data_IF_834308478955
#
_entry.id   IF_834308478955
#
_cell.length_a   1.000
_cell.length_b   1.000
_cell.length_c   1.000
_cell.angle_alpha   90.00
_cell.angle_beta   90.00
_cell.angle_gamma   90.00
#
_symmetry.space_group_name_H-M   'P 1'
#
loop_
_entity.id
_entity.type
_entity.pdbx_description
1 polymer ?
#
# COMPACT_ATOMS: atom_id res chain seq x y z
N UNK A 1 5.25 -27.47 23.53
CA UNK A 1 6.41 -25.66 23.90
C UNK A 1 5.35 -24.96 22.82
N UNK A 2 4.45 -24.17 23.29
CA UNK A 2 4.04 -22.97 22.46
C UNK A 2 4.77 -21.88 22.28
N UNK A 3 5.34 -21.33 20.97
CA UNK A 3 5.99 -20.40 20.96
C UNK A 3 5.54 -19.02 20.85
N UNK A 4 5.72 -18.08 21.28
CA UNK A 4 4.81 -16.95 21.19
C UNK A 4 5.37 -16.21 20.23
N UNK A 5 4.24 -15.85 19.07
CA UNK A 5 4.13 -14.90 18.19
C UNK A 5 3.88 -13.72 18.82
N UNK A 6 4.84 -12.51 17.82
CA UNK A 6 4.26 -10.78 18.24
C UNK A 6 4.52 -10.41 16.49
N UNK A 7 3.84 -9.69 15.97
CA UNK A 7 4.20 -8.68 14.99
C UNK A 7 4.87 -8.25 15.10
N UNK A 8 5.82 -7.80 14.28
CA UNK A 8 7.21 -6.85 14.37
C UNK A 8 7.59 -6.08 13.18
N UNK A 9 7.75 -5.10 13.01
CA UNK A 9 8.07 -4.30 11.54
C UNK A 9 9.59 -4.52 11.18
N UNK A 10 9.53 -6.01 9.89
CA UNK A 10 10.57 -5.86 9.33
C UNK A 10 10.77 -5.55 7.89
N UNK A 11 11.96 -4.85 7.25
CA UNK A 11 12.11 -4.67 6.12
C UNK A 11 13.06 -3.36 5.54
N UNK A 12 13.14 -2.74 4.43
CA UNK A 12 13.83 -1.94 4.37
C UNK A 12 12.47 -0.34 3.70
N UNK A 13 13.40 0.59 4.14
CA UNK A 13 12.62 1.68 2.83
C UNK A 13 13.31 1.72 1.77
N UNK A 14 12.13 2.62 0.95
CA UNK A 14 12.97 3.30 -0.76
C UNK A 14 14.22 3.78 -0.53
N UNK A 15 14.56 4.83 0.63
CA UNK A 15 15.53 5.82 0.46
C UNK A 15 16.15 4.49 1.80
N UNK A 16 17.75 4.56 1.16
CA UNK A 16 18.52 3.82 1.82
C UNK A 16 19.32 4.67 3.34
N UNK A 17 18.91 6.12 3.60
CA UNK A 17 18.94 6.28 4.69
C UNK A 17 17.85 6.25 5.58
N UNK A 18 16.55 5.98 5.34
CA UNK A 18 15.65 5.90 6.18
C UNK A 18 15.49 4.19 6.78
N UNK A 19 15.08 3.91 8.07
CA UNK A 19 14.69 2.73 8.34
C UNK A 19 13.16 2.32 8.66
N UNK A 20 12.66 0.80 8.50
CA UNK A 20 11.64 0.86 9.10
C UNK A 20 11.35 0.54 10.52
N UNK A 21 10.95 1.34 10.99
CA UNK A 21 10.63 1.78 12.36
C UNK A 21 9.06 1.02 12.87
N UNK A 22 8.52 0.96 14.24
CA UNK A 22 6.86 1.06 14.82
C UNK A 22 6.59 2.00 14.57
N UNK A 23 5.18 2.46 14.07
CA UNK A 23 5.01 3.28 13.36
C UNK A 23 3.22 3.65 15.22
N UNK A 24 2.70 2.62 15.14
CA UNK A 24 2.49 2.37 16.61
C UNK A 24 2.14 0.69 17.38
N UNK A 25 2.40 1.21 18.56
CA UNK A 25 2.99 0.06 18.98
C UNK A 25 1.34 -1.03 20.12
N UNK A 26 1.27 -2.00 20.53
CA UNK A 26 0.21 -2.62 21.31
C UNK A 26 0.92 -3.57 22.30
N UNK A 27 0.85 -3.27 23.17
CA UNK A 27 1.39 -4.33 24.90
C UNK A 27 0.72 -5.23 25.04
N UNK A 28 1.16 -6.60 25.00
CA UNK A 28 0.81 -7.66 25.12
C UNK A 28 1.22 -8.35 26.21
N UNK A 29 0.09 -8.99 26.94
CA UNK A 29 0.55 -9.87 28.21
C UNK A 29 0.01 -11.19 28.02
N UNK A 30 1.81 -11.81 28.22
CA UNK A 30 1.86 -13.49 28.01
C UNK A 30 2.17 -14.62 28.77
N UNK A 31 2.05 -15.17 29.24
CA UNK A 31 1.94 -16.40 30.16
C UNK A 31 3.15 -17.02 30.05
N UNK A 32 4.40 -17.08 30.90
CA UNK A 32 5.19 -18.07 30.80
C UNK A 32 5.88 -18.58 31.91
N UNK A 33 6.42 -19.73 31.42
CA UNK A 33 6.18 -21.12 32.93
C UNK A 33 8.01 -20.61 33.31
N UNK A 34 8.30 -20.41 33.98
CA UNK A 34 9.99 -20.43 35.12
C UNK A 34 10.29 -22.08 35.03
N UNK A 35 11.35 -22.36 34.72
CA UNK A 35 11.76 -23.63 34.85
C UNK A 35 13.00 -23.53 35.73
N UNK A 36 13.15 -24.30 36.95
CA UNK A 36 14.56 -23.89 37.70
C UNK A 36 15.02 -25.19 37.31
N UNK A 37 16.49 -25.30 36.81
CA UNK A 37 17.40 -26.53 36.64
C UNK A 37 17.59 -27.12 38.08
N UNK A 38 17.43 -28.06 38.35
CA UNK A 38 17.71 -29.26 39.69
C UNK A 38 18.38 -30.18 39.52
N UNK A 39 19.52 -30.20 38.86
CA UNK A 39 20.86 -31.39 38.35
C UNK A 39 20.66 -32.51 37.57
N UNK A 40 21.27 -33.00 36.74
CA UNK A 40 21.69 -34.69 36.31
C UNK A 40 20.11 -34.47 34.85
N UNK A 41 20.09 -33.06 34.41
CA UNK A 41 19.26 -32.64 33.28
C UNK A 41 18.04 -32.64 33.20
N UNK A 42 17.69 -32.72 34.56
CA UNK A 42 16.32 -32.19 35.00
C UNK A 42 15.91 -30.56 35.49
N UNK A 43 14.66 -30.08 35.20
CA UNK A 43 14.19 -29.13 35.32
C UNK A 43 12.95 -29.40 36.12
N UNK A 44 12.43 -28.23 37.44
CA UNK A 44 11.66 -28.25 37.92
C UNK A 44 10.19 -26.86 37.49
N UNK A 45 9.07 -27.27 37.27
CA UNK A 45 8.27 -25.99 36.97
C UNK A 45 7.93 -25.10 38.16
N UNK A 46 8.79 -23.96 38.40
CA UNK A 46 9.06 -22.85 39.18
C UNK A 46 7.57 -22.42 39.62
N UNK A 47 6.84 -21.28 38.82
CA UNK A 47 5.82 -20.87 38.66
C UNK A 47 5.79 -20.09 37.18
N UNK A 48 4.16 -20.04 37.24
CA UNK A 48 3.72 -19.00 35.82
C UNK A 48 3.81 -17.72 36.07
N UNK A 49 4.30 -16.51 35.04
CA UNK A 49 4.44 -15.30 35.40
C UNK A 49 3.89 -14.78 33.89
N UNK A 50 3.20 -13.73 33.84
CA UNK A 50 2.79 -13.13 33.20
C UNK A 50 3.76 -11.98 32.68
N UNK A 51 4.61 -12.02 31.36
CA UNK A 51 5.38 -11.04 30.64
C UNK A 51 4.65 -9.92 29.87
N UNK A 52 4.92 -8.48 29.41
CA UNK A 52 4.62 -7.59 28.58
C UNK A 52 5.72 -7.93 27.44
N UNK A 53 5.05 -7.86 26.50
CA UNK A 53 5.50 -8.07 24.90
C UNK A 53 4.95 -6.83 24.11
N UNK A 54 6.12 -6.29 23.29
CA UNK A 54 5.35 -5.03 22.29
C UNK A 54 4.88 -5.91 20.80
N UNK A 55 3.92 -5.77 20.28
CA UNK A 55 3.45 -6.21 19.39
C UNK A 55 3.16 -4.87 18.48
N UNK A 56 4.13 -4.74 17.18
CA UNK A 56 3.52 -3.67 16.00
C UNK A 56 2.67 -3.85 15.76
N UNK A 57 1.31 -2.74 15.09
CA UNK A 57 0.49 -2.35 14.71
C UNK A 57 0.27 -1.57 13.32
N UNK A 58 1.59 -0.85 13.06
CA UNK A 58 1.41 -0.37 11.75
C UNK A 58 2.95 -0.17 12.18
N UNK A 59 4.10 0.09 10.79
CA UNK A 59 5.55 0.52 10.48
C UNK A 59 5.24 1.76 9.29
N UNK A 60 6.53 2.52 10.01
CA UNK A 60 6.60 3.55 9.00
C UNK A 60 7.94 3.88 8.53
N UNK A 61 9.01 4.16 7.76
CA UNK A 61 10.25 5.06 7.17
C UNK A 61 10.46 6.24 7.73
N UNK A 62 9.61 7.08 8.34
CA UNK A 62 10.05 8.46 9.20
C UNK A 62 9.53 8.16 10.81
N UNK A 63 10.51 8.44 11.35
CA UNK A 63 10.37 8.55 12.80
C UNK A 63 9.81 10.02 13.37
N UNK A 64 8.63 9.36 13.61
CA UNK A 64 7.78 11.01 13.71
C UNK A 64 7.21 11.39 15.02
N UNK A 65 8.21 10.87 16.15
CA UNK A 65 7.51 10.74 17.66
C UNK A 65 5.92 9.83 18.06
N UNK A 66 5.51 10.54 18.81
CA UNK A 66 4.57 10.25 19.41
C UNK A 66 2.94 11.09 19.03
N UNK A 67 3.53 11.83 18.66
CA UNK A 67 2.39 12.74 18.66
C UNK A 67 2.37 12.81 16.63
N UNK A 68 1.76 11.90 16.23
CA UNK A 68 1.86 11.72 14.82
C UNK A 68 0.03 11.54 14.76
N UNK A 69 -0.42 12.40 13.82
CA UNK A 69 -1.92 12.14 13.20
C UNK A 69 -2.33 10.99 12.69
N UNK A 70 -3.31 10.45 13.43
CA UNK A 70 -3.94 9.17 12.75
C UNK A 70 -4.42 9.58 11.20
N UNK A 71 -3.96 9.21 10.38
CA UNK A 71 -4.49 9.96 8.83
C UNK A 71 -5.52 9.16 8.35
N UNK A 72 -6.74 10.12 7.38
CA UNK A 72 -7.57 9.26 6.97
C UNK A 72 -7.44 8.56 5.75
N UNK A 73 -8.75 7.39 5.30
CA UNK A 73 -8.37 6.07 4.30
C UNK A 73 -7.77 7.29 2.74
N UNK A 74 -6.71 6.52 2.21
CA UNK A 74 -5.65 7.13 1.37
C UNK A 74 -5.12 8.33 1.63
N UNK A 75 -4.36 8.15 2.94
CA UNK A 75 -3.54 8.79 2.98
C UNK A 75 -2.45 8.17 3.95
N UNK A 76 -0.99 8.72 3.90
CA UNK A 76 0.14 7.90 4.56
C UNK A 76 0.91 8.92 5.01
N UNK A 77 1.12 8.54 6.29
CA UNK A 77 2.24 9.16 6.76
C UNK A 77 3.60 9.57 6.26
N UNK A 78 3.99 11.32 5.96
CA UNK A 78 5.30 11.01 5.05
C UNK A 78 6.18 11.92 5.47
N UNK A 79 6.87 12.37 5.00
CA UNK A 79 8.67 12.83 5.37
C UNK A 79 8.14 13.77 6.12
N UNK A 80 7.80 14.69 6.15
CA UNK A 80 7.07 15.81 6.67
C UNK A 80 6.22 15.40 8.67
N UNK A 81 6.18 14.15 8.33
CA UNK A 81 5.20 13.82 9.65
C UNK A 81 4.11 14.17 9.06
N UNK A 82 3.31 14.52 8.67
CA UNK A 82 2.25 14.59 8.37
C UNK A 82 1.17 13.78 7.01
N UNK A 83 0.04 13.99 7.04
CA UNK A 83 -0.95 12.96 6.25
C UNK A 83 -0.62 13.51 4.59
N UNK A 84 -0.51 12.46 4.09
CA UNK A 84 -0.37 12.78 2.23
C UNK A 84 -0.66 11.90 1.58
N UNK A 85 -1.04 11.84 0.46
CA UNK A 85 -2.14 10.90 -0.56
C UNK A 85 -0.71 9.79 -0.93
N UNK A 86 -1.02 8.92 -0.54
CA UNK A 86 -0.39 7.44 -0.73
C UNK A 86 -0.06 7.00 -2.24
N UNK A 87 -1.13 7.64 -3.01
CA UNK A 87 -0.73 7.61 -4.60
C UNK A 87 -0.19 8.59 -5.20
N UNK A 88 1.20 9.06 -4.66
CA UNK A 88 2.02 10.31 -5.13
C UNK A 88 2.28 10.38 -6.62
N UNK A 89 2.50 9.17 -7.55
CA UNK A 89 2.83 8.36 -8.31
C UNK A 89 2.08 9.10 -9.25
N UNK A 90 0.53 9.23 -9.31
CA UNK A 90 -0.97 9.69 -10.01
C UNK A 90 -1.07 10.96 -9.62
N UNK A 91 -0.18 11.32 -9.12
CA UNK A 91 -0.18 13.02 -9.13
C UNK A 91 0.41 13.45 -10.72
N UNK A 92 1.93 13.10 -10.48
CA UNK A 92 2.58 13.02 -11.84
C UNK A 92 2.08 12.83 -13.09
N UNK A 93 0.90 12.09 -12.98
CA UNK A 93 0.09 10.99 -14.21
C UNK A 93 -1.59 11.71 -14.50
N UNK A 94 -1.55 13.21 -13.40
CA UNK A 94 -2.41 14.05 -13.68
C UNK A 94 -2.41 14.95 -15.14
N UNK A 95 -2.78 15.03 -15.88
CA UNK A 95 -2.24 15.70 -17.03
C UNK A 95 -3.60 16.02 -17.92
N UNK A 96 -3.43 17.38 -18.83
CA UNK A 96 -4.74 17.66 -19.80
C UNK A 96 -5.57 18.87 -18.73
N UNK A 97 -6.71 18.48 -18.95
CA UNK A 97 -7.88 19.52 -17.93
C UNK A 97 -7.84 19.06 -16.65
N UNK A 98 -7.24 18.29 -16.11
CA UNK A 98 -7.36 17.70 -15.09
C UNK A 98 -6.16 18.50 -13.43
N UNK A 99 -6.49 18.94 -12.77
CA UNK A 99 -5.94 19.43 -11.97
C UNK A 99 -5.50 18.22 -10.29
N UNK A 100 -4.66 18.23 -9.44
CA UNK A 100 -4.37 17.21 -8.75
C UNK A 100 -5.17 17.94 -7.36
N UNK A 101 -6.25 17.53 -6.60
CA UNK A 101 -6.54 17.70 -5.29
C UNK A 101 -5.83 16.81 -4.23
N UNK A 102 -5.38 17.34 -3.51
CA UNK A 102 -4.51 16.99 -2.71
C UNK A 102 -4.99 16.56 -1.11
N UNK A 103 -6.54 17.22 -1.15
CA UNK A 103 -7.13 16.79 -0.07
C UNK A 103 -8.11 15.44 -1.09
N UNK A 104 -8.64 15.27 -2.31
CA UNK A 104 -8.96 13.98 -2.23
C UNK A 104 -8.22 13.20 -3.09
N UNK A 105 -6.75 12.96 -2.91
CA UNK A 105 -5.63 12.37 -3.46
C UNK A 105 -5.94 11.59 -4.95
N UNK A 106 -6.79 12.62 -5.79
CA UNK A 106 -7.07 12.28 -7.16
C UNK A 106 -7.17 13.22 -7.86
N UNK A 107 -6.71 13.37 -9.64
CA UNK A 107 -7.04 13.85 -10.32
C UNK A 107 -8.70 14.68 -10.37
N UNK A 108 -8.97 15.88 -10.51
CA UNK A 108 -10.12 16.55 -10.45
C UNK A 108 -10.28 17.36 -11.54
N UNK A 109 -11.70 17.16 -12.42
CA UNK A 109 -11.62 18.10 -13.47
C UNK A 109 -12.30 19.16 -12.75
N UNK A 110 -11.26 20.68 -13.70
CA UNK A 110 -11.82 21.63 -13.09
C UNK A 110 -13.18 21.98 -13.55
N UNK A 111 -14.01 22.52 -12.49
CA UNK A 111 -15.90 22.23 -12.55
C UNK A 111 -16.34 23.76 -13.59
N UNK A 112 -16.43 22.88 -14.83
CA UNK A 112 -16.93 24.21 -15.73
C UNK A 112 -18.48 24.20 -16.01
N UNK A 113 -19.09 25.14 -16.20
CA UNK A 113 -20.29 25.49 -16.14
C UNK A 113 -20.88 25.49 -17.68
N UNK A 114 -21.59 24.18 -17.86
CA UNK A 114 -22.10 24.03 -19.10
C UNK A 114 -22.64 24.53 -19.88
N UNK A 115 -22.90 25.24 -21.25
CA UNK A 115 -24.09 25.36 -21.79
C UNK A 115 -24.99 24.52 -22.43
N UNK A 116 -26.03 24.75 -22.81
CA UNK A 116 -27.57 24.23 -22.51
C UNK A 116 -27.59 22.89 -21.88
N UNK A 117 -28.71 22.33 -22.27
CA UNK A 117 -29.07 21.23 -21.60
C UNK A 117 -27.94 19.94 -21.39
N UNK A 118 -27.01 20.46 -21.59
CA UNK A 118 -25.60 19.45 -21.49
C UNK A 118 -25.49 19.34 -19.84
N UNK A 119 -24.68 17.84 -19.59
CA UNK A 119 -24.12 17.54 -18.24
C UNK A 119 -22.94 17.57 -18.12
N UNK A 120 -21.73 18.22 -17.31
CA UNK A 120 -20.51 17.76 -17.26
C UNK A 120 -20.77 16.14 -16.71
N UNK A 121 -19.35 15.74 -17.52
CA UNK A 121 -18.72 14.54 -17.45
C UNK A 121 -17.97 14.38 -16.50
N UNK A 122 -17.53 14.13 -15.20
CA UNK A 122 -16.60 13.71 -14.34
C UNK A 122 -15.33 13.29 -14.76
N UNK A 123 -15.65 12.41 -15.85
CA UNK A 123 -14.90 10.97 -16.06
C UNK A 123 -13.88 11.58 -17.60
N UNK A 124 -14.91 12.48 -17.86
CA UNK A 124 -14.32 12.76 -19.66
C UNK A 124 -13.12 14.11 -19.17
N UNK A 125 -13.99 15.27 -18.40
CA UNK A 125 -13.78 16.86 -17.95
C UNK A 125 -14.42 17.39 -18.95
N UNK A 126 -15.31 16.94 -19.44
CA UNK A 126 -16.23 17.77 -20.40
C UNK A 126 -17.76 17.56 -20.71
N UNK A 127 -18.22 19.17 -21.21
CA UNK A 127 -19.47 18.85 -21.53
C UNK A 127 -20.37 17.74 -22.36
N UNK A 128 -20.62 16.66 -22.30
CA UNK A 128 -21.34 15.47 -22.92
C UNK A 128 -23.14 16.37 -22.86
N UNK A 129 -24.02 15.74 -23.82
CA UNK A 129 -25.09 15.86 -23.79
C UNK A 129 -26.07 14.68 -23.21
N UNK A 130 -26.91 14.61 -22.10
CA UNK A 130 -27.65 13.71 -21.71
C UNK A 130 -28.00 12.38 -23.12
N UNK A 131 -27.55 11.33 -22.82
CA UNK A 131 -28.61 10.23 -23.88
C UNK A 131 -29.34 10.17 -23.14
N UNK A 132 -30.44 10.66 -23.76
CA UNK A 132 -31.93 10.12 -23.43
C UNK A 132 -32.04 8.44 -24.15
N UNK A 133 -32.56 7.55 -23.04
CA UNK A 133 -31.88 6.53 -23.19
C UNK A 133 -33.47 5.70 -24.04
N UNK A 134 -32.89 5.52 -25.40
CA UNK A 134 -34.03 5.82 -26.41
C UNK A 134 -33.10 5.56 -28.46
N UNK A 135 -33.48 4.28 -28.23
CA UNK A 135 -33.00 3.72 -29.78
C UNK A 135 -31.61 4.07 -30.28
N UNK A 136 -30.69 3.32 -30.08
CA UNK A 136 -29.02 2.88 -31.20
C UNK A 136 -30.20 2.95 -32.69
N UNK A 137 -30.54 3.65 -33.36
CA UNK A 137 -30.15 4.11 -34.70
C UNK A 137 -29.16 2.51 -35.12
N UNK A 138 -28.85 1.88 -35.36
CA UNK A 138 -27.98 0.33 -36.01
C UNK A 138 -28.00 1.63 -37.46
N UNK A 139 -26.19 2.09 -37.63
CA UNK A 139 -26.17 2.42 -39.10
C UNK A 139 -24.29 2.09 -39.14
N UNK A 140 -24.38 0.78 -39.20
CA UNK A 140 -22.94 0.16 -39.55
C UNK A 140 -21.62 0.50 -39.91
N UNK A 141 -20.88 0.64 -38.91
CA UNK A 141 -19.27 0.32 -39.45
C UNK A 141 -19.24 -1.04 -37.78
N UNK A 142 -19.61 -1.98 -38.70
CA UNK A 142 -18.71 -3.36 -38.25
C UNK A 142 -17.41 -3.29 -38.49
N UNK A 143 -16.53 -2.50 -37.72
CA UNK A 143 -15.30 -3.29 -38.04
C UNK A 143 -14.46 -4.24 -36.81
N UNK A 144 -14.77 -5.18 -36.71
CA UNK A 144 -14.25 -6.36 -36.00
C UNK A 144 -13.02 -6.39 -36.02
N UNK A 145 -12.27 -5.87 -35.73
CA UNK A 145 -10.67 -6.20 -34.92
C UNK A 145 -10.41 -5.33 -34.01
N UNK A 146 -10.56 -5.64 -32.76
CA UNK A 146 -9.46 -5.40 -31.56
C UNK A 146 -9.46 -6.74 -30.72
N UNK A 147 -9.13 -8.01 -31.68
CA UNK A 147 -8.53 -8.78 -31.09
C UNK A 147 -6.64 -8.38 -30.61
N UNK A 148 -6.75 -8.18 -29.14
CA UNK A 148 -5.22 -7.70 -29.58
C UNK A 148 -4.32 -8.81 -29.85
N UNK A 149 -3.14 -8.82 -30.74
CA UNK A 149 -2.55 -9.81 -31.02
C UNK A 149 -1.50 -9.77 -29.78
N UNK A 150 -1.46 -10.89 -29.24
CA UNK A 150 -0.82 -11.08 -28.18
C UNK A 150 1.13 -11.29 -28.32
N UNK A 151 1.28 -11.43 -29.87
CA UNK A 151 2.09 -11.14 -30.10
C UNK A 151 3.40 -9.97 -30.06
N UNK A 152 2.41 -9.08 -30.03
CA UNK A 152 2.94 -7.57 -29.96
C UNK A 152 3.37 -7.16 -28.53
N UNK A 153 2.82 -7.47 -27.58
CA UNK A 153 3.10 -7.80 -26.18
C UNK A 153 4.43 -7.68 -25.64
N UNK A 154 5.48 -6.74 -24.84
CA UNK A 154 6.86 -7.03 -24.53
C UNK A 154 6.71 -8.13 -23.89
N UNK A 155 6.91 -8.92 -24.13
CA UNK A 155 7.58 -10.15 -23.05
C UNK A 155 8.37 -9.67 -22.28
N UNK A 156 7.68 -9.49 -20.70
CA UNK A 156 8.70 -9.71 -19.56
C UNK A 156 10.44 -10.74 -19.61
N UNK A 157 10.81 -9.92 -19.58
CA UNK A 157 12.03 -11.55 -19.63
C UNK A 157 12.38 -11.39 -18.02
N UNK A 158 11.76 -12.28 -17.82
CA UNK A 158 11.99 -13.52 -16.17
C UNK A 158 13.86 -13.03 -16.04
N UNK A 159 14.28 -12.39 -15.99
CA UNK A 159 15.79 -12.63 -15.40
C UNK A 159 15.72 -13.41 -14.01
N UNK A 160 15.88 -14.72 -14.41
CA UNK A 160 15.83 -15.84 -14.10
C UNK A 160 17.70 -15.69 -13.24
N UNK A 161 17.27 -15.21 -12.25
CA UNK A 161 18.83 -15.40 -10.96
C UNK A 161 19.16 -16.63 -10.95
N UNK A 162 19.96 -17.21 -11.70
CA UNK A 162 21.31 -18.01 -11.67
C UNK A 162 21.75 -17.95 -10.20
N UNK A 163 21.21 -17.96 -8.62
CA UNK A 163 22.36 -18.24 -8.23
C UNK A 163 23.38 -19.50 -8.40
N UNK A 164 24.48 -19.19 -8.87
CA UNK A 164 25.83 -20.19 -9.36
C UNK A 164 26.35 -20.26 -7.22
N UNK A 165 25.55 -21.53 -6.93
CA UNK A 165 26.86 -22.11 -5.68
C UNK A 165 28.00 -21.40 -6.08
N UNK A 166 28.25 -20.61 -4.59
CA UNK A 166 29.94 -20.43 -5.11
C UNK A 166 30.65 -21.91 -4.54
N UNK A 167 31.44 -22.44 -5.40
CA UNK A 167 32.43 -23.46 -5.10
C UNK A 167 33.58 -22.90 -4.41
N UNK A 168 33.39 -23.21 -2.87
CA UNK A 168 34.74 -23.26 -1.83
C UNK A 168 35.97 -24.22 -2.99
N UNK A 169 37.18 -22.85 -2.88
CA UNK A 169 38.37 -23.72 -3.06
C UNK A 169 39.17 -23.29 -1.73
N UNK A 170 39.60 -24.60 -1.19
CA UNK A 170 40.51 -24.51 -0.16
C UNK A 170 41.64 -23.13 -0.10
#
# INVERSE_FOLDING_TARGET
>A
MHILQVMQCVGSCCDSFERCHPHSIRKLERPVVEMLYVGNGRFMLNQTLNITMEEHTSCSCYDCGLDVPECPPGFVIGSDCKCQCANKSDRHSCQGYREWDDEKCRCVCESISCPNDQMFDEDLCDCVHRRIGGKARLAEIIDTSTAVDLSSLPRLKAKVVRHDPGIFNQ
#
